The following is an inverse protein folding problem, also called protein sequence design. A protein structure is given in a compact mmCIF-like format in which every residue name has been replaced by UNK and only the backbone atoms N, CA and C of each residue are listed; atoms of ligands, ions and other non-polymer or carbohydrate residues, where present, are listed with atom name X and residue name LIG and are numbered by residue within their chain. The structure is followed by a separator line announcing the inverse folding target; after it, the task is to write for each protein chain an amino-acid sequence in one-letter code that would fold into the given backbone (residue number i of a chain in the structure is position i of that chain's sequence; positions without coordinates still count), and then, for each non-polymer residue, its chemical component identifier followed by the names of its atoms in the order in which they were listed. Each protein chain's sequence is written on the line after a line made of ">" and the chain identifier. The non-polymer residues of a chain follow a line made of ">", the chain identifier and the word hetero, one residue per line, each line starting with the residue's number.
data_IF_180154308283
#
_entry.id   IF_180154308283
#
_cell.length_a   1.000
_cell.length_b   1.000
_cell.length_c   1.000
_cell.angle_alpha   90.00
_cell.angle_beta   90.00
_cell.angle_gamma   90.00
#
_symmetry.space_group_name_H-M   'P 1'
#
loop_
_entity.id
_entity.type
_entity.pdbx_description
1 polymer ?
#
# COMPACT_ATOMS: atom_id res chain seq x y z
N UNK A 1 -42.28 -44.23 -26.59
CA UNK A 1 -43.02 -44.35 -28.32
C UNK A 1 -42.46 -42.67 -28.18
N UNK A 2 -42.35 -42.71 -29.84
CA UNK A 2 -42.51 -41.76 -30.67
C UNK A 2 -41.67 -40.69 -30.07
N UNK A 3 -39.97 -39.97 -30.44
CA UNK A 3 -39.50 -40.25 -32.11
C UNK A 3 -39.36 -38.64 -31.87
N UNK A 4 -37.93 -37.66 -32.19
CA UNK A 4 -37.09 -37.18 -32.89
C UNK A 4 -37.54 -36.07 -33.73
N UNK A 5 -36.53 -34.83 -33.12
CA UNK A 5 -36.03 -34.37 -34.67
C UNK A 5 -35.06 -32.77 -33.92
N UNK A 6 -33.36 -33.36 -34.82
CA UNK A 6 -32.54 -32.34 -35.26
C UNK A 6 -32.93 -32.13 -36.51
N UNK A 7 -32.26 -31.12 -37.24
CA UNK A 7 -30.89 -31.03 -37.33
C UNK A 7 -31.02 -29.00 -37.68
N UNK A 8 -29.71 -28.56 -37.89
CA UNK A 8 -28.34 -28.23 -38.40
C UNK A 8 -28.45 -26.95 -38.80
N UNK A 9 -27.22 -26.07 -38.80
CA UNK A 9 -26.37 -25.32 -39.04
C UNK A 9 -26.54 -24.87 -40.76
N UNK A 10 -26.34 -24.19 -41.59
CA UNK A 10 -24.64 -24.07 -42.04
C UNK A 10 -24.43 -22.58 -41.98
N UNK A 11 -22.74 -22.09 -42.88
CA UNK A 11 -22.33 -21.26 -42.86
C UNK A 11 -22.98 -20.32 -43.97
N UNK A 12 -21.72 -18.74 -43.90
CA UNK A 12 -20.72 -18.33 -45.12
C UNK A 12 -20.37 -17.26 -44.33
N UNK A 13 -19.21 -16.98 -44.49
CA UNK A 13 -18.34 -15.81 -45.39
C UNK A 13 -18.66 -14.44 -45.64
N UNK A 14 -17.66 -14.27 -45.25
CA UNK A 14 -16.32 -13.54 -45.97
C UNK A 14 -16.63 -11.91 -46.99
N UNK A 15 -15.55 -11.04 -46.75
CA UNK A 15 -15.42 -9.84 -47.82
C UNK A 15 -15.96 -8.37 -47.15
N UNK A 16 -14.65 -7.93 -47.18
CA UNK A 16 -14.57 -6.58 -48.31
C UNK A 16 -15.25 -5.41 -48.83
N UNK A 17 -14.97 -4.48 -48.74
CA UNK A 17 -13.33 -3.70 -48.90
C UNK A 17 -14.01 -2.41 -49.67
N UNK A 18 -12.72 -1.67 -48.97
CA UNK A 18 -12.28 0.01 -49.22
C UNK A 18 -14.03 0.87 -50.27
N UNK A 19 -13.59 2.08 -50.19
CA UNK A 19 -13.59 3.14 -51.40
C UNK A 19 -13.44 4.76 -50.16
N UNK A 20 -12.32 5.42 -50.66
CA UNK A 20 -12.53 6.57 -51.53
C UNK A 20 -12.11 7.94 -50.36
N UNK A 21 -11.61 9.11 -50.32
CA UNK A 21 -10.64 9.62 -51.66
C UNK A 21 -10.02 10.59 -50.54
N UNK A 22 -9.02 10.96 -51.38
CA UNK A 22 -7.85 12.60 -51.07
C UNK A 22 -8.31 13.58 -51.86
N UNK A 23 -7.89 14.93 -51.59
CA UNK A 23 -7.35 15.76 -52.40
C UNK A 23 -6.58 16.47 -51.37
N UNK A 24 -5.50 16.99 -52.49
CA UNK A 24 -4.44 17.92 -52.14
C UNK A 24 -4.06 18.88 -53.20
N UNK A 25 -3.93 20.23 -52.96
CA UNK A 25 -3.16 21.28 -53.70
C UNK A 25 -3.17 22.50 -52.53
N UNK A 26 -2.42 23.74 -52.93
CA UNK A 26 -0.88 23.90 -53.43
C UNK A 26 -0.14 25.33 -52.63
N UNK A 27 1.05 25.17 -53.28
CA UNK A 27 2.54 26.02 -53.11
C UNK A 27 1.87 27.63 -53.18
N UNK A 28 2.53 28.28 -52.31
CA UNK A 28 3.10 29.68 -52.68
C UNK A 28 4.60 29.91 -52.34
N UNK A 29 5.48 30.20 -53.21
CA UNK A 29 6.95 30.57 -52.67
C UNK A 29 7.58 32.20 -52.82
N UNK A 30 8.08 32.79 -51.47
CA UNK A 30 8.87 33.54 -51.13
C UNK A 30 9.92 35.21 -51.78
N UNK A 31 10.06 36.06 -51.90
CA UNK A 31 11.70 35.95 -51.02
C UNK A 31 11.73 37.02 -50.00
N UNK A 32 13.16 36.43 -49.85
CA UNK A 32 14.54 37.39 -49.35
C UNK A 32 14.59 38.68 -48.67
N UNK A 33 15.48 39.11 -47.77
CA UNK A 33 16.38 39.88 -47.48
C UNK A 33 17.30 39.94 -46.17
N UNK A 34 18.42 39.35 -46.39
CA UNK A 34 19.46 39.84 -45.95
C UNK A 34 19.91 40.20 -44.31
N UNK A 35 20.96 39.38 -43.39
CA UNK A 35 21.51 40.25 -42.05
C UNK A 35 22.73 41.07 -42.87
N UNK A 36 22.79 41.47 -40.97
CA UNK A 36 24.17 41.18 -40.52
C UNK A 36 24.33 41.56 -39.40
N UNK A 37 25.49 40.82 -38.85
CA UNK A 37 26.48 40.17 -37.65
C UNK A 37 26.52 41.30 -36.44
N UNK A 38 26.61 40.81 -35.17
CA UNK A 38 27.48 41.45 -34.30
C UNK A 38 27.71 40.27 -32.92
N UNK A 39 29.00 40.18 -33.09
CA UNK A 39 30.13 39.89 -31.61
C UNK A 39 29.40 38.88 -30.26
N UNK A 40 30.39 38.00 -30.25
CA UNK A 40 30.72 37.36 -29.45
C UNK A 40 30.92 37.96 -27.92
N UNK A 41 30.20 37.50 -26.34
CA UNK A 41 31.20 37.55 -25.33
C UNK A 41 30.76 36.30 -24.91
N UNK A 42 31.51 35.52 -24.14
CA UNK A 42 31.98 34.46 -23.49
C UNK A 42 31.79 34.82 -21.88
N UNK A 43 30.30 34.37 -21.65
CA UNK A 43 30.24 34.11 -20.33
C UNK A 43 30.40 32.78 -19.95
N UNK A 44 31.91 32.49 -19.10
CA UNK A 44 32.31 31.59 -18.60
C UNK A 44 31.68 31.02 -16.86
N UNK A 45 30.62 30.83 -16.65
CA UNK A 45 30.47 30.07 -14.86
C UNK A 45 29.07 30.22 -14.88
N UNK A 46 28.55 29.33 -13.86
CA UNK A 46 29.22 28.36 -13.10
C UNK A 46 28.23 26.79 -13.57
N UNK A 47 28.35 25.70 -13.32
CA UNK A 47 27.22 24.53 -13.52
C UNK A 47 27.08 24.27 -11.96
N UNK A 48 25.85 24.74 -11.90
CA UNK A 48 25.07 23.40 -10.59
C UNK A 48 26.17 22.05 -10.43
N UNK A 49 26.90 21.91 -9.77
CA UNK A 49 27.07 20.67 -8.68
C UNK A 49 26.34 20.36 -8.28
N UNK A 50 24.99 19.48 -8.66
CA UNK A 50 24.60 18.93 -8.03
C UNK A 50 24.06 18.07 -9.18
N UNK A 51 23.59 16.45 -8.67
CA UNK A 51 23.71 15.21 -9.62
C UNK A 51 22.14 15.12 -9.42
N UNK A 52 21.18 15.80 -10.17
CA UNK A 52 19.71 16.30 -9.77
C UNK A 52 19.56 14.69 -11.05
N UNK A 53 19.34 13.55 -10.23
CA UNK A 53 19.00 12.51 -10.64
C UNK A 53 17.42 12.77 -11.62
N UNK A 54 17.39 12.61 -12.70
CA UNK A 54 16.61 13.12 -14.03
C UNK A 54 14.99 12.64 -12.82
N UNK A 55 14.27 13.71 -13.09
CA UNK A 55 12.58 12.91 -12.41
C UNK A 55 12.07 12.07 -13.00
N UNK A 56 12.44 11.66 -14.03
CA UNK A 56 12.50 10.35 -14.87
C UNK A 56 13.11 9.17 -14.77
N UNK A 57 14.02 9.08 -13.93
CA UNK A 57 14.89 7.81 -13.99
C UNK A 57 14.52 6.85 -13.31
N UNK A 58 14.25 5.50 -13.85
CA UNK A 58 13.65 4.28 -13.59
C UNK A 58 14.90 3.51 -12.40
N UNK A 59 14.07 3.41 -11.66
CA UNK A 59 14.89 2.68 -10.73
C UNK A 59 14.14 0.98 -10.44
N UNK A 60 15.25 0.18 -10.12
CA UNK A 60 14.90 -1.29 -10.20
C UNK A 60 15.10 -2.05 -8.54
N UNK A 61 13.89 -2.51 -8.37
CA UNK A 61 13.79 -2.95 -6.78
C UNK A 61 14.16 -4.54 -6.55
N UNK A 62 14.78 -4.94 -6.22
CA UNK A 62 14.72 -6.94 -6.32
C UNK A 62 14.14 -6.86 -4.59
N UNK A 63 13.09 -7.64 -4.65
CA UNK A 63 11.90 -7.88 -3.43
C UNK A 63 11.93 -9.09 -3.30
N UNK A 64 11.99 -9.29 -1.79
CA UNK A 64 11.84 -10.65 -1.05
C UNK A 64 12.88 -11.73 -1.44
N UNK A 65 12.96 -13.24 -0.91
CA UNK A 65 13.29 -14.24 -1.58
C UNK A 65 13.41 -14.45 -2.78
N UNK A 66 12.60 -14.14 -3.74
CA UNK A 66 12.58 -14.92 -4.80
C UNK A 66 12.70 -13.73 -5.94
N UNK A 67 13.54 -12.64 -5.30
CA UNK A 67 14.05 -11.21 -5.78
C UNK A 67 12.90 -10.99 -6.92
N UNK A 68 11.29 -10.85 -6.95
CA UNK A 68 10.66 -9.86 -7.16
C UNK A 68 10.94 -8.77 -7.96
N UNK A 69 10.84 -8.64 -9.16
CA UNK A 69 11.66 -7.04 -9.68
C UNK A 69 10.23 -6.06 -9.73
N UNK A 70 10.66 -5.05 -9.25
CA UNK A 70 9.75 -3.64 -9.43
C UNK A 70 10.80 -2.91 -9.84
N UNK A 71 10.25 -1.83 -11.17
CA UNK A 71 10.27 -0.88 -11.46
C UNK A 71 9.46 0.72 -10.94
N UNK A 72 10.53 1.61 -10.21
CA UNK A 72 10.22 2.86 -9.80
C UNK A 72 10.45 4.17 -10.41
N UNK A 73 9.84 5.23 -10.57
CA UNK A 73 10.52 6.09 -10.92
C UNK A 73 10.83 6.60 -9.69
N UNK A 74 11.76 7.75 -9.99
CA UNK A 74 12.96 8.83 -8.74
C UNK A 74 11.48 9.60 -8.20
N UNK A 75 11.03 10.17 -8.93
CA UNK A 75 10.18 10.98 -8.38
C UNK A 75 9.29 10.69 -7.32
N UNK A 76 8.59 9.37 -7.26
CA UNK A 76 8.15 8.62 -6.76
C UNK A 76 8.08 8.60 -5.23
N UNK A 77 9.67 7.51 -5.36
CA UNK A 77 10.32 7.51 -4.31
C UNK A 77 10.58 8.29 -3.19
N UNK A 78 11.22 9.82 -3.77
CA UNK A 78 11.12 10.80 -2.91
C UNK A 78 10.22 11.33 -1.84
N UNK A 79 9.01 10.53 -2.14
CA UNK A 79 8.02 10.58 -0.70
C UNK A 79 8.48 9.51 0.54
N UNK A 80 9.54 8.64 0.14
CA UNK A 80 9.66 7.68 1.26
C UNK A 80 11.15 7.86 1.34
N UNK A 81 11.77 8.82 2.46
CA UNK A 81 12.98 9.04 2.82
C UNK A 81 13.93 7.43 2.88
N UNK A 82 13.43 6.52 3.32
CA UNK A 82 14.64 5.79 3.43
C UNK A 82 14.64 5.02 2.29
N UNK A 83 13.74 5.25 1.03
CA UNK A 83 14.06 4.61 0.03
C UNK A 83 14.73 5.35 -1.04
N UNK A 84 14.69 6.75 -0.52
CA UNK A 84 15.33 7.60 -1.21
C UNK A 84 17.08 7.76 -0.89
N UNK A 85 17.16 7.24 0.32
CA UNK A 85 18.61 6.98 0.57
C UNK A 85 19.70 6.36 0.15
N UNK A 86 18.32 4.40 0.14
CA UNK A 86 18.89 3.52 -0.79
C UNK A 86 19.50 3.52 -1.94
N UNK A 87 18.41 4.66 -2.73
CA UNK A 87 18.86 4.89 -4.31
C UNK A 87 20.08 6.02 -4.17
N UNK A 88 20.40 6.51 -3.45
CA UNK A 88 21.73 7.73 -3.41
C UNK A 88 22.52 7.05 -3.42
N UNK A 89 22.86 6.42 -2.53
CA UNK A 89 23.85 5.07 -1.93
C UNK A 89 24.15 4.25 -3.31
N UNK A 90 23.29 3.67 -4.06
CA UNK A 90 23.71 2.75 -5.12
C UNK A 90 24.13 3.67 -6.42
N UNK A 91 23.58 5.03 -6.41
CA UNK A 91 24.33 5.48 -7.48
C UNK A 91 25.60 6.62 -7.35
N UNK A 92 26.45 6.43 -6.39
CA UNK A 92 27.24 6.57 -6.10
C UNK A 92 28.76 5.08 -6.04
N UNK A 93 28.24 4.16 -6.81
CA UNK A 93 28.73 2.95 -7.10
C UNK A 93 29.10 3.04 -8.49
N UNK A 94 30.61 3.03 -8.76
CA UNK A 94 31.07 2.59 -10.05
C UNK A 94 30.79 2.31 -10.92
N UNK A 95 29.45 1.68 -11.67
CA UNK A 95 29.16 0.51 -12.68
C UNK A 95 28.07 1.24 -13.44
N UNK A 96 28.24 1.22 -15.03
CA UNK A 96 27.53 1.64 -16.03
C UNK A 96 26.57 0.77 -15.92
N UNK A 97 25.82 0.14 -15.39
CA UNK A 97 24.50 0.32 -15.15
C UNK A 97 24.06 -0.06 -13.74
N UNK A 98 22.75 0.50 -13.80
CA UNK A 98 22.09 0.81 -12.35
C UNK A 98 21.45 -0.98 -12.07
N UNK A 99 22.46 -1.27 -11.00
CA UNK A 99 21.94 -3.00 -10.32
C UNK A 99 20.79 -2.65 -9.83
N UNK A 100 19.30 -4.03 -9.68
CA UNK A 100 18.59 -3.67 -8.66
C UNK A 100 18.88 -3.39 -7.08
N UNK A 101 18.15 -2.71 -6.51
CA UNK A 101 18.23 -2.34 -5.48
C UNK A 101 17.72 -3.57 -4.41
N UNK A 102 18.51 -4.61 -3.86
CA UNK A 102 17.95 -5.89 -3.31
C UNK A 102 17.33 -5.86 -1.73
N UNK A 103 15.84 -6.36 -1.83
CA UNK A 103 15.20 -5.58 -0.30
C UNK A 103 14.76 -7.29 -0.32
N UNK A 104 15.57 -7.88 1.09
CA UNK A 104 15.92 -10.00 0.72
C UNK A 104 14.02 -9.99 2.26
N UNK A 105 14.01 -9.17 3.32
CA UNK A 105 13.29 -8.94 4.26
C UNK A 105 11.82 -8.19 3.66
N UNK A 106 11.77 -7.81 2.72
CA UNK A 106 10.61 -7.29 2.34
C UNK A 106 9.19 -7.88 1.91
N UNK A 107 7.70 -7.84 2.29
CA UNK A 107 7.33 -8.82 1.36
C UNK A 107 6.66 -8.28 -0.46
N UNK A 108 6.87 -9.36 -1.43
CA UNK A 108 6.51 -8.36 -2.53
C UNK A 108 5.12 -7.75 -2.67
N UNK A 109 4.35 -8.14 -1.89
CA UNK A 109 2.78 -8.02 -2.14
C UNK A 109 2.51 -6.46 -0.76
N UNK A 110 3.77 -6.54 0.24
CA UNK A 110 3.14 -5.36 0.87
C UNK A 110 4.64 -3.89 0.14
N UNK A 111 5.28 -4.24 -0.21
CA UNK A 111 6.08 -3.69 -0.98
C UNK A 111 5.22 -2.76 -2.45
N UNK A 112 4.36 -3.48 -2.70
CA UNK A 112 3.10 -3.34 -4.22
C UNK A 112 2.41 -2.63 -3.31
N UNK A 113 2.10 -2.56 -2.26
CA UNK A 113 0.94 -1.90 -1.94
C UNK A 113 1.85 -0.33 -1.40
N UNK A 114 2.82 -0.04 -0.88
CA UNK A 114 3.67 0.76 -0.57
C UNK A 114 4.10 1.48 -1.99
N UNK A 115 4.24 0.72 -3.05
CA UNK A 115 4.30 1.67 -4.48
C UNK A 115 3.08 2.02 -5.02
N UNK A 116 2.02 1.37 -4.70
CA UNK A 116 0.61 2.19 -5.49
C UNK A 116 0.06 3.17 -4.54
N UNK A 117 0.98 3.32 -3.62
CA UNK A 117 0.50 4.50 -2.29
C UNK A 117 1.40 5.94 -3.10
N UNK A 118 2.61 5.07 -3.09
CA UNK A 118 3.39 6.26 -3.85
C UNK A 118 2.53 7.38 -5.21
N UNK A 119 2.40 6.37 -6.01
CA UNK A 119 1.52 6.49 -7.35
C UNK A 119 0.41 7.37 -7.26
N UNK A 120 0.06 6.55 -6.30
CA UNK A 120 -1.85 7.45 -6.31
C UNK A 120 -2.36 7.79 -4.94
N UNK A 121 -1.58 7.54 -3.89
CA UNK A 121 -2.44 8.18 -2.66
C UNK A 121 -2.85 6.69 -1.77
N UNK A 122 -3.31 6.06 -2.43
CA UNK A 122 -3.76 5.09 -1.52
C UNK A 122 -3.03 3.67 -2.54
N UNK A 123 -4.04 2.49 -1.87
CA UNK A 123 -3.39 1.03 -2.35
C UNK A 123 -4.53 -0.02 -1.94
N UNK A 124 -4.64 -0.97 -2.89
CA UNK A 124 -5.82 -1.66 -3.11
C UNK A 124 -6.37 -2.68 -1.29
N UNK A 125 -7.47 -2.66 -0.93
CA UNK A 125 -8.69 -2.38 -1.87
C UNK A 125 -8.64 -0.34 -1.26
N UNK A 126 -9.48 0.37 -2.17
CA UNK A 126 -8.93 1.81 -2.16
C UNK A 126 -10.12 2.23 -1.14
N UNK A 127 -10.16 3.27 -0.74
CA UNK A 127 -10.98 3.98 0.73
C UNK A 127 -12.22 4.96 -0.35
N UNK A 128 -13.07 4.45 -0.26
CA UNK A 128 -14.28 4.97 -0.81
C UNK A 128 -15.08 6.08 0.60
N UNK A 129 -15.56 7.12 -0.08
CA UNK A 129 -16.61 7.83 0.60
C UNK A 129 -17.89 8.03 0.43
N UNK A 130 -18.77 7.65 1.02
CA UNK A 130 -20.46 7.98 1.36
C UNK A 130 -20.59 9.63 0.94
N UNK A 131 -20.95 10.37 0.02
CA UNK A 131 -21.04 11.44 0.45
C UNK A 131 -23.03 11.38 0.97
N UNK A 132 -23.49 10.59 0.69
CA UNK A 132 -24.80 10.02 1.08
C UNK A 132 -25.09 10.21 2.63
N UNK A 133 -24.22 9.70 3.15
CA UNK A 133 -24.18 8.64 4.87
C UNK A 133 -23.12 9.30 5.42
N UNK A 134 -22.08 10.28 5.04
CA UNK A 134 -20.91 10.70 5.92
C UNK A 134 -20.25 9.67 5.75
N UNK A 135 -20.08 8.14 5.57
CA UNK A 135 -19.63 7.43 5.82
C UNK A 135 -18.01 6.69 5.02
N UNK A 136 -17.66 6.02 5.73
CA UNK A 136 -16.09 5.18 4.72
C UNK A 136 -16.25 3.88 4.32
N UNK A 137 -16.03 3.57 3.59
CA UNK A 137 -15.75 1.70 3.22
C UNK A 137 -15.04 1.47 2.37
N UNK A 138 -14.63 0.45 2.07
CA UNK A 138 -13.31 -0.54 1.42
C UNK A 138 -14.15 -0.90 0.09
N UNK A 139 -13.20 -0.18 -1.43
CA UNK A 139 -14.13 -1.08 -2.40
C UNK A 139 -14.27 -2.00 -2.72
N UNK A 140 -15.15 -2.76 -2.84
CA UNK A 140 -15.51 -4.59 -3.13
C UNK A 140 -15.80 -4.85 -1.65
N UNK A 141 -16.08 -3.83 -0.48
CA UNK A 141 -16.91 -4.11 0.78
C UNK A 141 -18.03 -5.00 0.10
N UNK A 142 -19.16 -5.04 -0.53
CA UNK A 142 -20.23 -5.37 -1.26
C UNK A 142 -20.16 -7.05 -1.45
N UNK A 143 -18.50 -7.54 -1.62
CA UNK A 143 -18.83 -8.94 -1.83
C UNK A 143 -18.68 -9.82 -1.15
N UNK A 144 -18.74 -11.14 -1.35
CA UNK A 144 -19.19 -12.25 0.12
C UNK A 144 -17.85 -11.88 1.01
N UNK A 145 -18.20 -12.42 2.15
CA UNK A 145 -17.40 -12.13 3.61
C UNK A 145 -16.36 -12.91 3.26
N UNK A 146 -15.56 -13.91 2.18
CA UNK A 146 -14.86 -14.97 1.71
C UNK A 146 -13.72 -13.81 1.18
N UNK A 147 -13.86 -13.08 0.07
CA UNK A 147 -13.65 -12.34 -0.58
C UNK A 147 -13.15 -11.33 0.32
N UNK A 148 -13.56 -10.53 0.84
CA UNK A 148 -13.17 -9.63 2.23
C UNK A 148 -12.18 -10.26 2.89
N UNK A 149 -12.50 -11.13 3.26
CA UNK A 149 -11.24 -11.67 4.14
C UNK A 149 -9.90 -11.96 3.76
N UNK A 150 -10.36 -12.65 2.71
CA UNK A 150 -9.27 -12.68 1.34
C UNK A 150 -8.06 -11.60 1.67
N UNK A 151 -9.00 -10.94 1.40
CA UNK A 151 -8.16 -9.31 1.05
C UNK A 151 -7.64 -8.82 2.11
N UNK A 152 -8.02 -8.90 2.95
CA UNK A 152 -7.61 -8.27 4.38
C UNK A 152 -6.42 -9.13 5.07
N UNK A 153 -6.31 -10.41 4.61
CA UNK A 153 -5.34 -11.24 5.37
C UNK A 153 -3.91 -11.34 4.25
N UNK A 154 -2.93 -11.36 4.71
CA UNK A 154 -1.71 -11.91 3.93
C UNK A 154 -1.00 -13.22 4.49
N UNK A 155 0.08 -14.09 4.32
CA UNK A 155 0.41 -14.90 4.57
C UNK A 155 1.98 -14.37 4.46
N UNK A 156 2.46 -14.05 6.03
CA UNK A 156 3.77 -13.13 6.05
C UNK A 156 4.59 -14.35 6.05
N UNK A 157 6.00 -14.69 5.29
CA UNK A 157 6.99 -15.39 5.46
C UNK A 157 7.99 -14.98 7.15
N UNK A 158 8.56 -13.84 6.96
CA UNK A 158 9.19 -13.52 8.19
C UNK A 158 8.36 -13.58 9.46
N UNK A 159 6.91 -13.58 9.93
CA UNK A 159 6.43 -14.28 10.72
C UNK A 159 5.90 -15.80 10.48
N UNK A 160 6.02 -16.57 9.71
CA UNK A 160 5.73 -17.80 9.49
C UNK A 160 3.74 -17.56 9.97
N UNK A 161 2.99 -16.46 9.42
CA UNK A 161 1.86 -16.97 10.17
C UNK A 161 0.80 -15.92 9.13
N UNK A 162 -0.40 -15.72 9.41
CA UNK A 162 -1.44 -15.35 8.78
C UNK A 162 -1.48 -13.90 9.67
N UNK A 163 -1.22 -12.43 9.28
CA UNK A 163 -1.44 -11.54 9.70
C UNK A 163 -2.09 -10.59 8.54
N UNK A 164 -3.16 -9.37 9.55
CA UNK A 164 -3.30 -8.32 8.65
C UNK A 164 -2.74 -7.55 7.79
N UNK A 165 -3.05 -7.59 6.27
CA UNK A 165 -2.84 -6.79 5.48
C UNK A 165 -2.02 -5.14 5.73
N UNK A 166 -3.28 -4.55 6.01
CA UNK A 166 -2.85 -3.10 6.46
C UNK A 166 -1.83 -2.94 7.57
N UNK A 167 -1.81 -4.04 8.32
CA UNK A 167 -0.47 -4.09 9.54
C UNK A 167 0.67 -4.22 8.84
N UNK A 168 0.83 -4.91 8.10
CA UNK A 168 1.80 -5.14 7.24
C UNK A 168 2.65 -4.12 6.20
N UNK A 169 1.64 -3.57 6.00
CA UNK A 169 1.61 -2.19 5.09
C UNK A 169 1.97 -0.83 6.06
N UNK A 170 1.15 -0.89 7.30
CA UNK A 170 1.97 0.27 8.59
C UNK A 170 2.68 0.15 8.95
N UNK A 171 3.52 -1.41 9.21
CA UNK A 171 4.85 -1.96 10.02
C UNK A 171 5.76 -1.04 8.66
N UNK A 172 5.55 -1.34 7.32
CA UNK A 172 6.61 -0.43 5.95
C UNK A 172 6.43 0.22 6.16
N UNK A 173 5.03 1.23 6.07
CA UNK A 173 5.09 2.67 6.57
C UNK A 173 5.66 3.33 7.40
N UNK A 174 6.26 2.88 8.65
CA UNK A 174 6.73 2.85 9.57
C UNK A 174 8.48 3.05 9.28
N UNK A 175 8.44 1.90 8.59
CA UNK A 175 10.15 1.51 8.22
C UNK A 175 10.57 2.54 6.97
N UNK A 176 9.71 3.11 6.07
CA UNK A 176 10.26 3.93 5.23
C UNK A 176 9.93 5.40 5.51
N UNK A 177 9.11 5.43 6.24
CA UNK A 177 9.50 7.12 7.10
C UNK A 177 7.89 7.45 6.45
N UNK A 178 6.83 6.80 6.11
CA UNK A 178 5.54 7.33 5.40
C UNK A 178 4.68 7.94 5.95
N UNK A 179 4.45 8.71 6.84
CA UNK A 179 3.52 8.74 7.79
C UNK A 179 1.52 9.09 7.57
N UNK A 180 1.97 9.60 6.77
CA UNK A 180 0.21 9.69 5.73
C UNK A 180 0.03 8.04 5.64
N UNK A 181 0.47 7.18 5.14
CA UNK A 181 0.47 5.58 4.74
C UNK A 181 0.01 4.84 6.21
N UNK A 182 1.17 5.38 7.29
CA UNK A 182 0.59 4.92 8.47
C UNK A 182 -0.75 5.03 8.92
N UNK A 183 -1.45 6.22 8.77
CA UNK A 183 -2.96 7.00 8.97
C UNK A 183 -3.44 6.24 7.89
N UNK A 184 -3.80 5.74 7.13
CA UNK A 184 -4.26 5.23 5.81
C UNK A 184 -4.51 3.80 6.00
N UNK A 185 -3.16 3.37 6.50
CA UNK A 185 -3.73 1.51 6.46
C UNK A 185 -4.21 1.46 8.07
N UNK A 186 -4.30 1.76 8.95
CA UNK A 186 -4.59 2.27 10.22
C UNK A 186 -6.09 2.12 10.00
N UNK A 187 -7.02 3.22 9.08
CA UNK A 187 -7.98 3.63 8.94
C UNK A 187 -8.93 2.02 8.25
N UNK A 188 -7.49 1.73 7.10
CA UNK A 188 -8.57 0.78 6.08
C UNK A 188 -8.49 -0.35 7.10
N UNK A 189 -7.56 -0.45 8.08
CA UNK A 189 -7.83 -1.91 9.23
C UNK A 189 -8.78 -1.53 9.94
N UNK A 190 -9.86 -0.68 10.52
CA UNK A 190 -10.57 -0.36 11.29
C UNK A 190 -11.70 -0.79 10.46
N UNK A 191 -11.76 -1.02 9.18
CA UNK A 191 -13.00 -0.96 8.05
C UNK A 191 -13.17 -2.47 7.93
N UNK A 192 -12.48 -3.53 8.12
CA UNK A 192 -12.62 -4.60 7.78
C UNK A 192 -13.28 -5.10 8.83
N UNK A 193 -14.08 -6.38 8.31
CA UNK A 193 -15.21 -6.52 9.86
C UNK A 193 -14.72 -8.13 9.28
N UNK A 194 -15.01 -9.46 10.56
CA UNK A 194 -15.30 -10.39 10.13
C UNK A 194 -13.85 -11.39 10.16
N UNK A 195 -12.79 -10.59 10.92
CA UNK A 195 -11.23 -10.54 11.16
C UNK A 195 -11.14 -12.20 12.19
N UNK A 196 -10.40 -12.96 12.08
CA UNK A 196 -10.53 -13.91 13.12
C UNK A 196 -9.53 -13.52 14.05
N UNK A 197 -10.09 -13.72 15.69
CA UNK A 197 -9.37 -13.67 16.40
C UNK A 197 -7.83 -13.83 16.99
N UNK A 198 -7.68 -15.18 16.07
CA UNK A 198 -6.09 -15.73 16.17
C UNK A 198 -5.35 -14.55 14.92
N UNK A 199 -6.03 -14.34 14.05
CA UNK A 199 -5.15 -13.20 13.31
C UNK A 199 -5.24 -11.78 13.86
N UNK A 200 -5.92 -11.76 14.73
CA UNK A 200 -5.85 -10.27 15.37
C UNK A 200 -4.65 -10.19 16.27
N UNK A 201 -4.33 -11.58 17.26
CA UNK A 201 -3.02 -11.79 18.12
C UNK A 201 -1.71 -11.57 17.31
N UNK A 202 -1.67 -12.37 16.48
CA UNK A 202 -0.72 -12.95 15.40
C UNK A 202 -0.42 -11.25 14.92
N UNK A 203 -1.16 -10.71 13.96
CA UNK A 203 -1.05 -9.57 13.28
C UNK A 203 -0.38 -8.37 14.73
N UNK A 204 -1.19 -8.31 15.47
CA UNK A 204 -0.57 -7.45 16.87
C UNK A 204 0.87 -7.87 17.69
N UNK A 205 1.33 -9.47 17.76
CA UNK A 205 2.83 -9.70 17.74
C UNK A 205 3.68 -8.97 16.54
N UNK A 206 3.00 -9.22 15.48
CA UNK A 206 3.97 -8.40 13.97
C UNK A 206 4.30 -7.15 14.14
N UNK A 207 2.85 -6.19 14.59
CA UNK A 207 3.18 -4.80 15.07
C UNK A 207 4.09 -4.53 16.40
N UNK A 208 4.23 -5.16 17.25
CA UNK A 208 5.49 -5.14 18.35
C UNK A 208 6.65 -5.07 17.88
N UNK A 209 6.82 -6.11 17.11
CA UNK A 209 8.11 -6.86 16.72
C UNK A 209 8.69 -6.04 15.73
N UNK A 210 7.78 -5.27 14.98
CA UNK A 210 8.52 -4.43 13.61
C UNK A 210 8.60 -3.01 13.85
N UNK A 211 7.81 -2.77 15.09
CA UNK A 211 7.64 -1.19 15.41
C UNK A 211 8.30 -0.57 16.42
N UNK A 212 8.39 0.30 16.57
CA UNK A 212 9.49 1.19 18.20
C UNK A 212 8.68 1.11 19.57
N UNK A 213 8.65 1.44 20.59
CA UNK A 213 7.83 1.56 21.59
C UNK A 213 7.42 2.91 21.25
N UNK A 214 7.57 3.78 20.82
CA UNK A 214 7.06 5.15 20.59
C UNK A 214 5.75 4.94 19.92
N UNK A 215 5.77 3.78 18.78
CA UNK A 215 4.49 3.71 17.92
C UNK A 215 3.24 3.06 18.45
N UNK A 216 2.60 4.39 19.78
CA UNK A 216 1.42 4.50 20.80
C UNK A 216 0.25 4.23 19.97
N UNK A 217 0.15 4.79 18.35
CA UNK A 217 -1.27 4.71 17.63
C UNK A 217 -1.45 2.94 17.17
N UNK A 218 -0.77 2.27 17.02
CA UNK A 218 -1.02 1.18 16.11
C UNK A 218 -1.80 0.22 17.61
N UNK A 219 -0.28 0.29 18.42
CA UNK A 219 -0.15 -0.42 19.75
C UNK A 219 -1.74 -0.21 20.35
N UNK A 220 -2.16 1.09 20.70
CA UNK A 220 -3.09 1.22 21.08
C UNK A 220 -4.63 1.08 20.52
N UNK A 221 -4.52 0.75 19.36
CA UNK A 221 -5.56 0.35 18.74
C UNK A 221 -5.71 -1.45 18.61
N UNK A 222 -4.93 -1.97 18.63
CA UNK A 222 -4.84 -3.54 18.81
C UNK A 222 -5.39 -3.60 20.21
N UNK A 223 -5.03 -2.82 21.39
CA UNK A 223 -5.24 -3.31 22.27
C UNK A 223 -6.95 -2.81 22.83
N UNK A 224 -7.34 -2.00 21.90
CA UNK A 224 -9.08 -1.44 21.71
C UNK A 224 -9.52 -2.79 21.61
N UNK A 225 -9.14 -3.44 20.19
CA UNK A 225 -9.68 -4.13 19.54
C UNK A 225 -9.76 -5.55 20.22
N UNK A 226 -8.69 -5.51 20.81
CA UNK A 226 -8.68 -6.97 21.57
C UNK A 226 -9.54 -7.19 23.17
N UNK A 227 -9.77 -5.75 24.06
CA UNK A 227 -10.48 -5.65 24.81
C UNK A 227 -11.87 -5.57 24.42
N UNK A 228 -12.35 -5.00 23.37
CA UNK A 228 -13.58 -4.99 22.77
C UNK A 228 -14.17 -6.31 21.83
N UNK A 229 -13.05 -7.29 21.50
CA UNK A 229 -13.46 -8.39 21.54
C UNK A 229 -13.29 -9.78 22.15
N UNK A 230 -13.16 -9.09 23.89
CA UNK A 230 -12.75 -10.20 24.74
C UNK A 230 -13.96 -11.60 24.72
N UNK A 231 -15.35 -11.19 24.72
CA UNK A 231 -16.04 -12.43 24.84
C UNK A 231 -15.63 -13.71 24.00
N UNK A 232 -15.47 -12.79 22.46
CA UNK A 232 -15.02 -13.93 21.55
C UNK A 232 -13.28 -14.74 22.07
N UNK A 233 -12.60 -14.00 22.30
CA UNK A 233 -10.95 -14.36 23.09
C UNK A 233 -11.32 -15.96 24.00
N UNK A 234 -12.06 -15.73 25.02
CA UNK A 234 -12.04 -16.41 26.05
C UNK A 234 -12.88 -17.89 25.59
N UNK A 235 -13.54 -17.81 24.29
CA UNK A 235 -14.60 -18.78 23.89
C UNK A 235 -13.60 -20.03 23.26
N UNK A 236 -12.71 -19.17 22.66
CA UNK A 236 -11.74 -19.90 21.80
C UNK A 236 -10.57 -19.96 22.10
N UNK A 237 -10.15 -20.17 23.59
CA UNK A 237 -8.61 -20.17 24.00
C UNK A 237 -7.87 -19.73 23.86
N UNK A 238 -7.73 -19.58 22.09
CA UNK A 238 -6.43 -18.69 21.67
C UNK A 238 -6.08 -18.10 22.43
N UNK A 239 -6.69 -16.69 23.64
CA UNK A 239 -5.81 -15.88 24.37
C UNK A 239 -4.86 -16.08 25.55
N UNK A 240 -5.22 -17.39 25.87
CA UNK A 240 -4.62 -18.10 26.84
C UNK A 240 -2.98 -18.97 26.16
N UNK A 241 -3.48 -19.56 25.20
CA UNK A 241 -2.58 -19.85 24.03
C UNK A 241 -1.29 -18.52 23.61
N UNK A 242 -2.07 -17.74 23.41
CA UNK A 242 -1.21 -16.64 22.80
C UNK A 242 -0.19 -16.23 24.10
N UNK A 243 -1.12 -15.73 25.24
CA UNK A 243 -0.33 -15.01 26.44
C UNK A 243 1.08 -16.24 27.20
N UNK A 244 0.23 -17.62 27.32
CA UNK A 244 1.28 -18.53 27.81
C UNK A 244 2.82 -18.44 27.02
N UNK A 245 2.90 -17.99 25.91
CA UNK A 245 4.03 -17.83 24.86
C UNK A 245 4.29 -16.47 25.36
N UNK A 246 3.98 -15.44 26.18
CA UNK A 246 4.21 -14.29 26.42
C UNK A 246 4.74 -13.33 25.19
N UNK A 247 5.22 -12.02 26.09
CA UNK A 247 6.08 -10.75 25.38
C UNK A 247 5.30 -9.09 26.15
N UNK A 248 5.74 -8.21 25.13
CA UNK A 248 5.52 -6.90 25.70
C UNK A 248 3.90 -6.78 25.39
N UNK A 249 3.21 -6.96 24.80
CA UNK A 249 1.90 -7.14 24.18
C UNK A 249 0.94 -7.11 25.20
N UNK A 250 1.18 -8.51 26.49
CA UNK A 250 0.17 -8.70 27.44
C UNK A 250 0.55 -7.75 28.33
N UNK A 251 1.63 -7.28 29.01
CA UNK A 251 2.09 -6.13 29.82
C UNK A 251 0.98 -4.82 29.23
N UNK A 252 0.95 -4.40 28.27
CA UNK A 252 0.50 -2.88 27.95
C UNK A 252 -1.06 -3.56 27.76
N UNK A 253 -1.50 -5.04 27.59
CA UNK A 253 -2.74 -5.38 27.55
C UNK A 253 -3.52 -5.21 29.11
N UNK A 254 -2.87 -5.68 29.82
CA UNK A 254 -3.13 -5.63 31.48
C UNK A 254 -3.16 -4.21 31.94
N UNK A 255 -2.15 -3.18 31.27
CA UNK A 255 -2.56 -1.78 31.66
C UNK A 255 -3.91 -1.35 31.08
N UNK A 256 -3.79 -1.39 29.99
CA UNK A 256 -5.40 -1.27 29.15
C UNK A 256 -6.41 -1.76 29.58
N UNK A 257 -6.24 -2.67 30.43
CA UNK A 257 -7.58 -3.79 30.88
C UNK A 257 -7.67 -2.88 32.17
N UNK A 258 -6.55 -2.43 32.72
CA UNK A 258 -6.92 -1.52 34.07
C UNK A 258 -7.07 -0.50 34.61
N UNK A 259 -7.08 0.47 33.03
CA UNK A 259 -7.37 1.99 32.58
C UNK A 259 -8.86 1.46 31.89
N UNK A 260 -8.78 0.85 31.51
CA UNK A 260 -10.75 0.26 31.03
C UNK A 260 -11.51 0.28 31.89
N UNK A 261 -11.14 -0.38 33.32
CA UNK A 261 -12.28 -1.00 34.33
C UNK A 261 -12.19 0.78 35.44
N UNK A 262 -11.17 1.60 35.75
CA UNK A 262 -10.93 2.58 35.92
C UNK A 262 -11.97 3.81 35.64
N UNK A 263 -11.99 3.72 34.12
CA UNK A 263 -12.95 4.28 33.05
C UNK A 263 -14.56 3.99 34.01
N UNK A 264 -14.58 2.70 33.92
CA UNK A 264 -15.64 2.37 33.97
C UNK A 264 -16.45 2.65 35.64
N UNK A 265 -15.66 1.96 36.31
CA UNK A 265 -16.24 2.63 37.47
C UNK A 265 -16.37 4.46 37.46
N UNK A 266 -15.69 5.29 36.98
CA UNK A 266 -15.36 6.56 37.44
C UNK A 266 -17.02 7.30 36.13
N UNK A 267 -17.16 6.17 35.54
CA UNK A 267 -18.35 6.71 34.68
C UNK A 267 -19.76 6.03 35.90
N UNK A 268 -19.66 5.02 36.68
CA UNK A 268 -20.40 4.76 37.41
C UNK A 268 -20.70 5.80 38.58
N UNK A 269 -19.49 6.83 38.65
CA UNK A 269 -19.20 7.45 39.83
C UNK A 269 -19.66 9.23 39.56
N UNK A 270 -19.95 9.48 38.23
CA UNK A 270 -20.02 10.54 37.74
C UNK A 270 -21.73 11.28 38.10
N UNK A 271 -22.18 12.00 39.26
CA UNK A 271 -23.13 12.34 39.57
C UNK A 271 -23.93 13.49 38.29
N UNK A 272 -25.04 12.42 38.06
CA UNK A 272 -26.24 13.35 37.22
C UNK A 272 -26.15 14.92 37.50
N UNK A 273 -25.31 15.50 36.88
CA UNK A 273 -25.48 17.01 36.43
C UNK A 273 -26.90 17.44 36.41
N UNK A 274 -27.71 17.62 37.13
CA UNK A 274 -29.25 18.61 36.81
C UNK A 274 -29.30 19.53 36.23
#
# INVERSE_FOLDING_TARGET
>A
MFSTRRPAQPQTESLSSKYGARKSTSRVRRPIRESPTRSRVSERRQKPDGSSLGSDMVIYFAVGSQKRLFAARWNMIRGAPLLATYCREQSSGSGTRPKPINMPDEQPEIFSCVLEYLYTGDYYPRLVHDKSHENWWLEDSSMSKDVQSNEATIYHQGAEAIILKDTAVYCAAEKYGIENLKRLSLRKQGLHCGIQCSTILTSARYAYANTPDTESKLRAHYLALIIRSRSTFKRSGTMQMEMEQGGKLFFDLFVAMCNHMDDLDATFKAPLAD
#
